data_IF_504806136894
#
_entry.id   IF_504806136894
#
_cell.length_a   1.000
_cell.length_b   1.000
_cell.length_c   1.000
_cell.angle_alpha   90.00
_cell.angle_beta   90.00
_cell.angle_gamma   90.00
#
_symmetry.space_group_name_H-M   'P 1'
#
loop_
_entity.id
_entity.type
_entity.pdbx_description
1 polymer ?
#
# COMPACT_ATOMS: atom_id res chain seq x y z
N UNK A 1 -0.99 3.35 29.96
CA UNK A 1 -0.14 2.07 29.00
C UNK A 1 -1.23 2.11 27.81
N UNK A 2 -2.05 2.75 27.11
CA UNK A 2 -3.24 2.87 26.24
C UNK A 2 -3.21 1.66 25.68
N UNK A 3 -4.27 0.13 25.91
CA UNK A 3 -4.49 -0.44 25.64
C UNK A 3 -5.17 -0.70 23.86
N UNK A 4 -5.46 1.07 23.42
CA UNK A 4 -6.35 0.99 22.38
C UNK A 4 -5.53 1.26 21.13
N UNK A 5 -4.09 1.40 21.21
CA UNK A 5 -2.83 1.33 20.24
C UNK A 5 -2.70 -0.23 19.50
N UNK A 6 -2.96 -1.05 20.54
CA UNK A 6 -2.67 -2.67 20.36
C UNK A 6 -3.25 -3.13 19.38
N UNK A 7 -4.83 -3.33 19.22
CA UNK A 7 -6.01 -3.81 18.13
C UNK A 7 -5.93 -2.88 16.67
N UNK A 8 -5.72 -1.64 16.89
CA UNK A 8 -4.85 -0.90 15.72
C UNK A 8 -3.79 -2.06 14.83
N UNK A 9 -2.70 -1.89 15.87
CA UNK A 9 -1.54 -2.19 15.22
C UNK A 9 -1.66 -3.79 14.45
N UNK A 10 -2.60 -4.64 15.54
CA UNK A 10 -3.22 -6.56 14.73
C UNK A 10 -3.87 -6.19 13.60
N UNK A 11 -4.82 -5.52 13.71
CA UNK A 11 -6.10 -5.13 12.63
C UNK A 11 -5.58 -4.84 11.22
N UNK A 12 -4.40 -4.04 11.19
CA UNK A 12 -2.92 -3.70 10.27
C UNK A 12 -2.66 -4.42 9.61
N UNK A 13 -2.28 -5.25 10.06
CA UNK A 13 -1.25 -7.01 10.22
C UNK A 13 -2.25 -7.64 9.60
N UNK A 14 -3.46 -7.36 10.02
CA UNK A 14 -4.41 -9.11 9.66
C UNK A 14 -4.97 -8.64 7.63
N UNK A 15 -5.22 -6.99 7.42
CA UNK A 15 -5.34 -5.98 6.59
C UNK A 15 -4.44 -6.51 5.63
N UNK A 16 -3.48 -6.18 5.76
CA UNK A 16 -2.02 -6.21 5.00
C UNK A 16 -1.82 -7.57 4.85
N UNK A 17 -1.22 -8.87 5.52
CA UNK A 17 -1.95 -10.04 4.74
C UNK A 17 -2.87 -10.65 4.19
N UNK A 18 -4.11 -10.39 4.60
CA UNK A 18 -5.48 -10.36 3.88
C UNK A 18 -5.41 -9.66 2.51
N UNK A 19 -4.78 -8.43 2.03
CA UNK A 19 -4.75 -7.41 0.68
C UNK A 19 -3.84 -8.40 0.34
N UNK A 20 -2.43 -9.20 0.67
CA UNK A 20 -1.42 -9.65 -0.01
C UNK A 20 -1.87 -11.26 -0.12
N UNK A 21 -2.65 -11.98 -0.01
CA UNK A 21 -3.12 -13.19 -0.24
C UNK A 21 -4.11 -13.15 -1.15
N UNK A 22 -5.27 -12.45 -0.71
CA UNK A 22 -6.45 -11.86 -1.43
C UNK A 22 -6.58 -11.27 -2.63
N UNK A 23 -5.71 -9.70 -2.50
CA UNK A 23 -6.91 -8.22 -3.00
C UNK A 23 -5.85 -8.28 -3.90
N UNK A 24 -4.25 -8.24 -3.86
CA UNK A 24 -2.96 -8.60 -4.20
C UNK A 24 -2.71 -9.78 -5.74
N UNK A 25 -3.42 -10.59 -5.81
CA UNK A 25 -3.01 -11.34 -6.92
C UNK A 25 -5.04 -11.43 -7.54
N UNK A 26 -5.74 -10.62 -7.45
CA UNK A 26 -6.63 -10.12 -7.69
C UNK A 26 -6.37 -8.16 -8.64
N UNK A 27 -4.93 -7.89 -8.99
CA UNK A 27 -4.81 -6.59 -8.86
C UNK A 27 -4.99 -5.59 -8.41
N UNK A 28 -6.21 -5.92 -6.89
CA UNK A 28 -6.52 -4.96 -6.16
C UNK A 28 -5.74 -4.28 -5.03
N UNK A 29 -4.49 -2.97 -5.56
CA UNK A 29 -3.76 -3.01 -4.50
C UNK A 29 -3.86 -1.50 -3.77
N UNK A 30 -3.49 -1.62 -2.43
CA UNK A 30 -3.78 -0.22 -2.08
C UNK A 30 -2.39 0.44 -1.45
N UNK A 31 -2.69 1.63 -1.77
CA UNK A 31 -1.12 2.52 -1.78
C UNK A 31 -0.75 2.60 0.30
N UNK A 32 0.61 2.79 0.05
CA UNK A 32 0.46 3.19 1.92
C UNK A 32 1.28 4.80 1.71
N UNK A 33 0.24 5.26 3.01
CA UNK A 33 0.41 6.28 3.04
C UNK A 33 1.98 7.13 3.89
N UNK A 34 2.37 6.01 4.04
CA UNK A 34 3.98 6.30 5.38
C UNK A 34 4.62 6.45 4.11
N UNK A 35 4.55 5.83 2.83
CA UNK A 35 5.19 5.60 2.13
C UNK A 35 5.33 6.47 0.62
N UNK A 36 4.80 7.29 0.39
CA UNK A 36 4.68 8.27 -0.66
C UNK A 36 5.59 9.26 -0.60
N UNK A 37 6.20 9.32 -1.24
CA UNK A 37 7.46 9.99 -1.66
C UNK A 37 7.57 11.15 -2.89
N UNK A 38 7.83 12.07 -3.23
CA UNK A 38 7.78 12.47 -4.72
C UNK A 38 9.08 12.32 -5.51
N UNK A 39 9.00 11.81 -6.98
CA UNK A 39 10.35 11.40 -7.66
C UNK A 39 10.13 12.05 -8.85
N UNK A 40 11.07 12.96 -9.02
CA UNK A 40 10.54 14.21 -10.02
C UNK A 40 9.23 14.51 -9.93
N UNK A 41 8.49 14.68 -11.15
CA UNK A 41 7.22 15.22 -10.94
C UNK A 41 6.02 14.22 -10.86
N UNK A 42 6.25 13.15 -10.63
CA UNK A 42 5.66 11.98 -10.18
C UNK A 42 5.50 11.65 -8.42
N UNK A 43 4.26 11.23 -8.56
CA UNK A 43 4.20 10.65 -7.14
C UNK A 43 3.98 9.01 -6.83
N UNK A 44 5.75 8.74 -6.11
CA UNK A 44 5.54 7.24 -5.87
C UNK A 44 5.34 6.70 -4.77
N UNK A 45 4.48 5.30 -4.28
CA UNK A 45 4.51 4.82 -3.04
C UNK A 45 4.68 3.14 -3.00
N UNK A 46 4.29 2.31 -2.48
CA UNK A 46 4.39 0.81 -2.16
C UNK A 46 3.30 0.35 -1.83
N UNK A 47 2.77 -0.99 -2.15
CA UNK A 47 1.75 -1.65 -1.87
C UNK A 47 1.28 -1.72 -0.74
N UNK A 48 0.40 -1.56 0.29
CA UNK A 48 0.44 -1.77 1.74
C UNK A 48 1.01 -3.64 2.13
N UNK A 49 0.17 -4.26 1.21
CA UNK A 49 0.48 -5.84 1.23
C UNK A 49 0.94 -6.49 1.18
N UNK A 50 1.87 -6.10 -0.48
CA UNK A 50 2.91 -6.63 -1.22
C UNK A 50 3.81 -6.97 -1.22
N UNK A 51 3.75 -4.66 -1.08
CA UNK A 51 5.22 -4.13 -1.09
C UNK A 51 5.76 -3.58 -2.31
N UNK A 52 4.73 -3.96 -3.84
CA UNK A 52 5.40 -3.96 -5.02
C UNK A 52 4.91 -2.06 -5.30
N UNK A 53 5.94 -1.42 -6.38
CA UNK A 53 6.29 -0.44 -6.20
C UNK A 53 4.58 0.27 -6.80
N UNK A 54 4.14 1.39 -6.14
CA UNK A 54 2.94 2.37 -6.99
C UNK A 54 3.60 3.54 -7.41
N UNK A 55 2.61 4.03 -8.27
CA UNK A 55 3.07 5.08 -8.89
C UNK A 55 1.31 5.76 -9.50
N UNK A 56 1.24 7.45 -9.03
CA UNK A 56 0.25 7.83 -8.93
C UNK A 56 0.16 8.21 -10.51
N UNK A 57 -0.94 7.86 -10.57
CA UNK A 57 -2.01 7.95 -11.92
C UNK A 57 -2.93 9.10 -11.51
N UNK A 58 -3.49 9.23 -10.41
CA UNK A 58 -4.37 10.71 -10.84
C UNK A 58 -4.44 11.14 -8.49
N UNK A 59 -5.11 11.58 -8.14
CA UNK A 59 -5.51 12.25 -6.29
C UNK A 59 -5.48 10.97 -6.12
N UNK A 60 -6.17 10.25 -6.57
CA UNK A 60 -7.00 9.26 -5.71
C UNK A 60 -6.51 7.85 -6.62
N UNK A 61 -6.29 7.72 -7.66
CA UNK A 61 -6.09 6.46 -8.45
C UNK A 61 -4.17 5.97 -8.09
N UNK A 62 -4.22 4.81 -8.01
CA UNK A 62 -2.76 4.45 -7.91
C UNK A 62 -2.89 3.18 -8.38
N UNK A 63 -1.35 2.82 -9.29
CA UNK A 63 -1.30 1.34 -9.89
C UNK A 63 -0.12 1.19 -9.37
N UNK A 64 -0.15 -0.15 -9.83
CA UNK A 64 1.56 -0.66 -9.85
C UNK A 64 2.16 -0.25 -10.99
N UNK A 65 3.50 0.15 -10.80
CA UNK A 65 4.81 -0.05 -11.47
C UNK A 65 5.39 -1.11 -12.10
N UNK A 66 4.31 -1.96 -12.47
CA UNK A 66 4.73 -3.32 -13.03
C UNK A 66 5.96 -3.23 -13.98
N UNK A 67 6.96 -1.78 -14.34
CA UNK A 67 7.91 -1.62 -15.01
C UNK A 67 9.29 -1.75 -14.38
N UNK A 68 8.97 -1.50 -13.17
CA UNK A 68 10.09 -1.85 -12.21
C UNK A 68 9.99 -3.32 -11.11
N UNK A 69 9.26 -4.50 -11.46
CA UNK A 69 9.10 -5.26 -11.38
C UNK A 69 9.78 -6.75 -11.51
#
# INVERSE_FOLDING_TARGET
>A
MDFEDDKHGFLRILDSLYGRMFRCPRGKHKRSSSHIRKTGDQYTSRCRSCRKPMVRISKRNWALDDRRA
#
